data_IF_567098044064
#
_entry.id   IF_567098044064
#
_cell.length_a   1.000
_cell.length_b   1.000
_cell.length_c   1.000
_cell.angle_alpha   90.00
_cell.angle_beta   90.00
_cell.angle_gamma   90.00
#
_symmetry.space_group_name_H-M   'P 1'
#
loop_
_entity.id
_entity.type
_entity.pdbx_description
1 polymer ?
#
# COMPACT_ATOMS: atom_id res chain seq x y z
N UNK A 1 5.92 10.38 19.14
CA UNK A 1 7.49 10.51 19.48
C UNK A 1 7.97 10.65 17.68
N UNK A 2 8.79 11.78 16.84
CA UNK A 2 9.16 11.66 15.97
C UNK A 2 10.76 11.29 16.27
N UNK A 3 11.07 10.24 15.19
CA UNK A 3 12.31 9.84 15.61
C UNK A 3 13.18 10.83 15.22
N UNK A 4 14.33 11.55 15.45
CA UNK A 4 15.07 12.83 15.21
C UNK A 4 16.22 11.66 13.59
N UNK A 5 16.01 12.43 12.33
CA UNK A 5 17.12 12.14 11.68
C UNK A 5 18.40 11.64 11.94
N UNK A 6 19.02 10.66 12.44
CA UNK A 6 20.43 10.02 12.71
C UNK A 6 20.49 8.64 11.97
N UNK A 7 21.90 8.81 11.64
CA UNK A 7 22.36 7.70 11.14
C UNK A 7 22.53 6.78 11.73
N UNK A 8 21.98 5.47 11.83
CA UNK A 8 22.11 4.06 12.45
C UNK A 8 23.38 3.91 12.80
N UNK A 9 24.16 4.21 11.36
CA UNK A 9 25.88 3.48 11.75
C UNK A 9 26.76 4.39 11.74
N UNK A 10 26.09 5.86 12.48
CA UNK A 10 26.88 6.58 13.07
C UNK A 10 27.65 7.58 11.86
N UNK A 11 27.33 7.65 10.53
CA UNK A 11 27.62 8.10 9.13
C UNK A 11 27.22 9.70 8.68
N UNK A 12 27.33 10.87 9.02
CA UNK A 12 27.01 11.52 8.43
C UNK A 12 26.17 11.92 6.96
N UNK A 13 25.26 11.78 6.86
CA UNK A 13 24.20 11.53 4.92
C UNK A 13 24.66 12.99 4.66
N UNK A 14 24.84 12.95 3.25
CA UNK A 14 24.43 14.28 2.75
C UNK A 14 23.08 14.42 3.05
N UNK A 15 22.83 15.48 2.01
CA UNK A 15 21.25 16.34 1.84
C UNK A 15 20.85 15.25 0.53
N UNK A 16 22.14 15.27 -0.02
CA UNK A 16 21.51 14.25 -1.63
C UNK A 16 21.29 12.65 -1.22
N UNK A 17 22.25 12.42 -0.36
CA UNK A 17 21.89 10.70 0.02
C UNK A 17 20.06 10.99 0.93
N UNK A 18 19.66 11.84 1.49
CA UNK A 18 19.03 11.48 1.99
C UNK A 18 18.16 11.67 1.46
N UNK A 19 17.88 13.06 0.46
CA UNK A 19 16.63 12.90 -0.94
C UNK A 19 16.43 10.94 -1.46
N UNK A 20 17.77 11.23 -1.83
CA UNK A 20 17.71 9.47 -2.87
C UNK A 20 16.77 8.37 -1.51
N UNK A 21 17.33 8.70 -0.50
CA UNK A 21 16.97 7.28 0.63
C UNK A 21 15.48 7.86 0.64
N UNK A 22 14.77 9.50 1.11
CA UNK A 22 13.47 9.50 0.87
C UNK A 22 12.60 8.92 -0.35
N UNK A 23 13.24 9.03 -1.68
CA UNK A 23 12.68 8.90 -2.70
C UNK A 23 12.29 7.21 -2.92
N UNK A 24 13.57 6.00 -2.29
CA UNK A 24 13.35 4.95 -2.39
C UNK A 24 12.52 4.27 -1.21
N UNK A 25 12.16 5.01 -0.36
CA UNK A 25 11.42 4.59 1.06
C UNK A 25 9.95 4.84 0.45
N UNK A 26 9.74 5.95 -0.62
CA UNK A 26 8.15 6.71 -0.80
C UNK A 26 7.95 5.14 -1.71
N UNK A 27 8.46 4.96 -2.51
CA UNK A 27 8.63 4.11 -3.63
C UNK A 27 8.17 2.87 -3.19
N UNK A 28 8.59 2.26 -1.85
CA UNK A 28 8.29 1.12 -1.28
C UNK A 28 6.71 1.45 -0.41
N UNK A 29 6.58 2.58 -0.10
CA UNK A 29 5.34 2.89 1.19
C UNK A 29 4.17 3.08 -0.17
N UNK A 30 4.04 3.63 -1.64
CA UNK A 30 3.21 3.55 -2.47
C UNK A 30 2.72 2.05 -3.03
N UNK A 31 3.96 1.13 -2.90
CA UNK A 31 3.81 -0.34 -3.54
C UNK A 31 3.11 -1.03 -2.48
N UNK A 32 3.33 -0.64 -0.86
CA UNK A 32 2.13 -1.13 0.35
C UNK A 32 0.87 -0.53 0.12
N UNK A 33 0.47 0.54 -0.19
CA UNK A 33 -0.66 1.25 -0.65
C UNK A 33 -0.65 2.31 -0.16
N UNK A 34 0.16 3.12 0.44
CA UNK A 34 0.57 4.15 1.34
C UNK A 34 0.23 5.34 -0.23
N UNK A 35 -0.43 6.34 0.26
CA UNK A 35 -0.59 7.29 -0.63
C UNK A 35 0.77 9.01 0.52
N UNK A 36 1.07 9.86 -0.41
CA UNK A 36 1.92 10.47 -0.37
C UNK A 36 1.05 11.65 0.11
N UNK A 37 1.80 12.25 1.33
CA UNK A 37 0.71 13.55 1.99
C UNK A 37 1.50 14.81 1.98
N UNK A 38 2.64 14.93 2.88
CA UNK A 38 3.12 16.54 3.14
C UNK A 38 4.58 16.11 4.07
N UNK A 39 5.80 16.76 3.53
CA UNK A 39 7.24 16.74 4.09
C UNK A 39 7.70 14.71 4.41
N UNK A 40 7.61 14.56 3.07
CA UNK A 40 7.59 12.89 3.37
C UNK A 40 7.07 11.90 4.36
N UNK A 41 6.01 11.93 4.72
CA UNK A 41 4.61 11.63 5.44
C UNK A 41 4.12 10.66 4.65
N UNK A 42 3.79 9.74 4.43
CA UNK A 42 3.02 8.88 3.78
C UNK A 42 1.76 8.13 4.87
N UNK A 43 0.79 8.17 4.28
CA UNK A 43 -0.46 7.70 4.97
C UNK A 43 -1.35 6.23 4.51
N UNK A 44 -1.49 5.79 5.34
CA UNK A 44 -2.81 4.60 5.25
C UNK A 44 -3.83 4.99 5.68
N UNK A 45 -5.26 4.89 4.59
CA UNK A 45 -6.62 4.80 4.94
C UNK A 45 -6.90 3.52 5.48
N UNK A 46 -6.63 2.62 6.47
CA UNK A 46 -7.04 1.74 6.44
C UNK A 46 -8.25 1.24 6.50
N UNK A 47 -9.54 2.07 6.61
CA UNK A 47 -11.05 2.01 6.35
C UNK A 47 -11.41 1.97 4.82
N UNK A 48 -10.51 2.52 3.74
CA UNK A 48 -10.31 2.55 2.44
C UNK A 48 -10.35 1.51 2.00
N UNK A 49 -9.13 0.60 2.75
CA UNK A 49 -8.37 -0.05 1.98
C UNK A 49 -9.17 -1.30 2.41
N UNK A 50 -9.65 -1.60 3.78
CA UNK A 50 -10.91 -2.95 3.98
C UNK A 50 -11.76 -2.84 3.14
N UNK A 51 -12.47 -1.50 2.89
CA UNK A 51 -13.92 -1.42 1.53
C UNK A 51 -13.42 -2.43 0.89
N UNK A 52 -12.30 -1.75 -0.02
CA UNK A 52 -12.19 -2.08 -0.94
C UNK A 52 -11.76 -3.89 -1.38
N UNK A 53 -10.96 -4.47 0.06
CA UNK A 53 -10.70 -5.54 0.18
C UNK A 53 -11.80 -6.45 0.17
N UNK A 54 -13.02 -5.97 0.74
CA UNK A 54 -14.07 -6.61 1.48
C UNK A 54 -15.21 -6.32 0.15
N UNK A 55 -15.14 -5.45 -0.89
CA UNK A 55 -15.77 -5.46 -1.97
C UNK A 55 -14.77 -7.05 -3.06
N UNK A 56 -13.59 -6.53 -3.28
CA UNK A 56 -13.07 -8.10 -3.81
C UNK A 56 -13.60 -8.85 -3.50
N UNK A 57 -13.49 -9.37 -2.50
CA UNK A 57 -13.86 -10.49 -1.38
C UNK A 57 -15.36 -11.02 -2.39
N UNK A 58 -16.21 -10.25 -2.49
CA UNK A 58 -17.81 -10.39 -2.75
C UNK A 58 -17.90 -10.76 -4.17
N UNK A 59 -17.16 -9.47 -4.60
CA UNK A 59 -16.99 -9.86 -6.35
C UNK A 59 -16.65 -11.48 -6.41
N UNK A 60 -15.53 -11.86 -6.00
CA UNK A 60 -15.16 -13.13 -6.51
C UNK A 60 -15.84 -14.41 -5.86
N UNK A 61 -16.99 -14.05 -5.16
CA UNK A 61 -17.79 -15.07 -4.01
C UNK A 61 -19.21 -14.79 -5.61
N UNK A 62 -19.22 -13.92 -6.11
CA UNK A 62 -20.37 -13.34 -6.91
C UNK A 62 -19.87 -14.30 -8.71
N UNK A 63 -18.63 -14.03 -9.23
CA UNK A 63 -18.22 -14.74 -9.61
C UNK A 63 -18.07 -16.60 -9.55
N UNK A 64 -17.78 -16.65 -8.61
CA UNK A 64 -18.02 -18.32 -8.13
C UNK A 64 -19.06 -18.82 -8.57
N UNK A 65 -20.50 -18.05 -7.58
CA UNK A 65 -22.15 -18.25 -7.75
C UNK A 65 -22.12 -18.31 -9.41
N UNK A 66 -22.19 -17.48 -10.23
CA UNK A 66 -22.09 -17.25 -11.49
C UNK A 66 -21.60 -18.43 -12.68
N UNK A 67 -20.67 -19.10 -12.00
CA UNK A 67 -19.74 -19.92 -12.71
C UNK A 67 -20.60 -21.49 -12.44
N UNK A 68 -20.82 -21.47 -11.06
CA UNK A 68 -21.64 -22.76 -10.20
C UNK A 68 -23.22 -22.55 -11.10
N UNK A 69 -23.68 -21.87 -11.44
CA UNK A 69 -25.09 -21.68 -12.05
C UNK A 69 -24.87 -21.83 -13.68
N UNK A 70 -23.69 -21.63 -13.96
CA UNK A 70 -23.83 -21.83 -16.01
C UNK A 70 -23.12 -23.28 -15.80
N UNK A 71 -22.77 -23.86 -14.98
CA UNK A 71 -22.22 -25.36 -14.63
C UNK A 71 -23.36 -26.15 -14.58
N UNK A 72 -24.29 -25.66 -14.34
CA UNK A 72 -25.53 -26.33 -13.43
C UNK A 72 -26.90 -26.19 -15.01
N UNK A 73 -26.56 -25.12 -15.24
CA UNK A 73 -27.85 -25.02 -16.70
C UNK A 73 -27.04 -25.00 -18.01
N UNK A 74 -25.71 -25.19 -18.45
CA UNK A 74 -24.90 -25.50 -19.89
C UNK A 74 -25.71 -27.18 -19.88
N UNK A 75 -26.56 -27.15 -21.45
CA UNK A 75 -27.10 -28.13 -22.21
C UNK A 75 -25.87 -29.18 -21.94
#
# INVERSE_FOLDING_TARGET
>A
MACEPGSADGRELTDAQHREAATKLGRVWERIGFEPFQCGVHILDCHLQRTQDLLAERREEFNAQCRAWQAQHRP
#
